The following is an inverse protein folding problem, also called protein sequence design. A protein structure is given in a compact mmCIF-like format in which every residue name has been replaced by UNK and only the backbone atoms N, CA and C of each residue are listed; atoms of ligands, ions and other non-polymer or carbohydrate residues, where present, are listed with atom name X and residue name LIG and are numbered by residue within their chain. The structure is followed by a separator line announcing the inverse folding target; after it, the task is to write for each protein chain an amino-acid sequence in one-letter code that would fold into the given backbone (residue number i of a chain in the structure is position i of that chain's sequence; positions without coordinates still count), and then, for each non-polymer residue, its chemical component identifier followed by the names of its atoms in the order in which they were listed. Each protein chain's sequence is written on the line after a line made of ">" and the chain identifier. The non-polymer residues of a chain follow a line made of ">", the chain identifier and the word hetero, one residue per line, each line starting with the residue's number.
data_IF_677384527636
#
_entry.id   IF_677384527636
#
_cell.length_a   1.000
_cell.length_b   1.000
_cell.length_c   1.000
_cell.angle_alpha   90.00
_cell.angle_beta   90.00
_cell.angle_gamma   90.00
#
_symmetry.space_group_name_H-M   'P 1'
#
loop_
_entity.id
_entity.type
_entity.pdbx_description
1 polymer ?
#
# COMPACT_ATOMS: atom_id res chain seq x y z
N UNK A 1 -8.03 -13.30 10.49
CA UNK A 1 -7.02 -12.55 10.46
C UNK A 1 -7.45 -12.66 8.73
N UNK A 2 -7.50 -11.36 8.73
CA UNK A 2 -7.84 -10.53 7.15
C UNK A 2 -7.11 -10.78 5.66
N UNK A 3 -7.29 -10.45 4.61
CA UNK A 3 -6.82 -11.03 3.40
C UNK A 3 -7.79 -10.60 2.42
N UNK A 4 -6.61 -10.64 1.29
CA UNK A 4 -7.39 -9.70 -0.01
C UNK A 4 -9.10 -10.40 -0.21
N UNK A 5 -9.37 -11.59 -0.32
CA UNK A 5 -10.57 -12.11 -0.72
C UNK A 5 -11.75 -10.83 0.26
N UNK A 6 -10.92 -11.07 1.58
CA UNK A 6 -12.43 -10.21 3.28
C UNK A 6 -11.96 -8.71 1.95
N UNK A 7 -11.39 -8.00 1.65
CA UNK A 7 -11.52 -7.16 1.44
C UNK A 7 -11.98 -6.87 -0.17
N UNK A 8 -12.26 -7.70 -0.84
CA UNK A 8 -12.85 -7.90 -2.28
C UNK A 8 -14.73 -7.76 -1.50
N UNK A 9 -14.98 -8.88 -0.69
CA UNK A 9 -16.08 -8.99 -0.32
C UNK A 9 -16.22 -7.66 0.32
N UNK A 10 -15.74 -7.11 1.04
CA UNK A 10 -15.97 -5.73 1.85
C UNK A 10 -16.59 -4.50 0.86
N UNK A 11 -15.73 -4.47 0.05
CA UNK A 11 -15.65 -3.45 -1.14
C UNK A 11 -17.15 -3.26 -1.57
N UNK A 12 -16.84 -4.97 -2.25
CA UNK A 12 -18.56 -5.06 -3.07
C UNK A 12 -19.58 -5.22 -1.87
N UNK A 13 -19.48 -4.91 -0.79
CA UNK A 13 -20.50 -5.25 -0.42
C UNK A 13 -21.21 -3.25 0.35
N UNK A 14 -19.78 -2.85 0.33
CA UNK A 14 -19.84 -0.96 0.55
C UNK A 14 -19.44 -0.37 -0.26
N UNK A 15 -19.44 -0.24 -1.50
CA UNK A 15 -18.89 0.37 -2.36
C UNK A 15 -18.75 2.01 -2.33
N UNK A 16 -17.51 2.52 -2.26
CA UNK A 16 -17.11 3.86 -2.09
C UNK A 16 -16.74 4.40 -3.33
N UNK A 17 -17.17 5.14 -4.27
CA UNK A 17 -16.79 6.15 -5.40
C UNK A 17 -16.57 6.87 -5.25
N UNK A 18 -17.07 8.16 -4.14
CA UNK A 18 -16.45 8.88 -4.01
C UNK A 18 -15.58 8.84 -3.08
N UNK A 19 -14.20 9.16 -2.78
CA UNK A 19 -13.26 8.93 -2.19
C UNK A 19 -13.18 10.66 -1.42
N UNK A 20 -12.82 11.38 -1.93
CA UNK A 20 -13.37 12.87 -1.18
C UNK A 20 -15.05 12.74 -1.01
N UNK A 21 -15.55 13.71 -0.04
CA UNK A 21 -16.65 13.09 0.38
C UNK A 21 -17.47 12.07 1.44
N UNK A 22 -16.15 11.38 1.24
CA UNK A 22 -16.25 10.03 2.30
C UNK A 22 -14.94 10.37 3.30
N UNK A 23 -13.86 10.49 2.89
CA UNK A 23 -12.80 10.26 3.57
C UNK A 23 -12.46 11.91 3.97
N UNK A 24 -12.97 12.94 3.43
CA UNK A 24 -12.72 14.53 3.72
C UNK A 24 -13.87 15.18 4.25
N UNK A 25 -14.46 14.44 5.13
CA UNK A 25 -15.47 15.53 6.20
C UNK A 25 -15.29 15.38 7.02
N UNK A 26 -13.69 15.67 7.75
CA UNK A 26 -12.93 16.11 8.76
C UNK A 26 -11.99 17.09 8.41
N UNK A 27 -12.04 18.32 7.81
CA UNK A 27 -11.38 19.33 7.88
C UNK A 27 -9.65 19.81 8.30
N UNK A 28 -8.73 18.83 7.38
CA UNK A 28 -7.95 18.55 6.85
C UNK A 28 -7.53 18.45 5.46
N UNK A 29 -7.16 19.22 4.64
CA UNK A 29 -6.79 19.48 3.52
C UNK A 29 -5.31 18.69 3.01
N UNK A 30 -4.61 18.35 3.95
CA UNK A 30 -3.81 16.85 4.01
C UNK A 30 -4.62 15.71 4.06
N UNK A 31 -5.57 15.58 4.10
CA UNK A 31 -6.35 14.12 4.31
C UNK A 31 -6.61 13.37 2.20
N UNK A 32 -6.35 14.45 1.71
CA UNK A 32 -6.80 14.37 0.25
C UNK A 32 -5.74 13.12 -0.50
N UNK A 33 -4.64 13.51 -0.22
CA UNK A 33 -3.77 12.54 -0.52
C UNK A 33 -3.81 11.07 -0.40
N UNK A 34 -4.69 10.87 1.03
CA UNK A 34 -4.64 9.63 1.95
C UNK A 34 -5.62 8.77 1.79
N UNK A 35 -6.68 9.63 0.83
CA UNK A 35 -7.90 9.11 0.80
C UNK A 35 -8.32 7.73 0.17
N UNK A 36 -7.14 7.18 -0.47
CA UNK A 36 -7.51 5.86 -1.26
C UNK A 36 -6.45 4.94 -0.40
N UNK A 37 -5.57 5.42 0.40
CA UNK A 37 -4.80 4.85 1.24
C UNK A 37 -6.00 4.25 2.78
N UNK A 38 -7.13 5.23 3.18
CA UNK A 38 -7.51 4.89 4.23
C UNK A 38 -8.85 3.84 3.80
N UNK A 39 -9.43 4.24 2.40
CA UNK A 39 -10.32 3.41 1.74
C UNK A 39 -9.51 1.92 1.53
N UNK A 40 -8.47 1.82 1.59
CA UNK A 40 -7.89 0.42 1.10
C UNK A 40 -8.07 -0.05 2.45
N UNK A 41 -7.34 0.83 3.87
CA UNK A 41 -7.22 0.35 4.92
C UNK A 41 -8.81 -0.34 5.60
N UNK A 42 -9.67 0.24 5.06
CA UNK A 42 -10.63 0.26 5.96
C UNK A 42 -12.06 -1.11 5.04
N UNK A 43 -11.45 -0.93 3.64
CA UNK A 43 -11.77 -2.81 2.87
C UNK A 43 -11.24 -3.81 3.37
N UNK A 44 -9.73 -3.74 4.19
CA UNK A 44 -9.21 -4.97 4.62
C UNK A 44 -9.61 -5.05 6.07
N UNK A 45 -9.68 -3.81 6.97
CA UNK A 45 -10.32 -3.82 8.34
C UNK A 45 -11.69 -4.50 8.65
N UNK A 46 -12.78 -4.20 7.72
CA UNK A 46 -14.10 -3.70 7.40
C UNK A 46 -14.93 -2.98 8.25
N UNK A 47 -14.31 -2.24 7.71
CA UNK A 47 -14.58 -0.66 8.49
C UNK A 47 -15.16 0.65 7.47
N UNK A 48 -15.36 0.12 6.33
CA UNK A 48 -16.17 0.98 5.27
C UNK A 48 -17.20 1.75 5.91
N UNK A 49 -18.12 1.21 6.33
CA UNK A 49 -19.60 1.83 7.08
C UNK A 49 -19.42 2.14 8.48
N UNK A 50 -18.30 2.08 8.86
CA UNK A 50 -18.12 1.94 9.79
C UNK A 50 -17.97 3.73 10.38
N UNK A 51 -18.90 4.54 11.38
CA UNK A 51 -18.68 5.75 11.92
C UNK A 51 -18.18 6.26 13.03
N UNK A 52 -18.35 5.33 13.82
CA UNK A 52 -17.44 5.40 15.06
C UNK A 52 -16.22 5.39 15.37
N UNK A 53 -15.46 6.37 15.09
CA UNK A 53 -14.14 6.58 14.99
C UNK A 53 -13.32 5.42 15.68
N UNK A 54 -13.84 5.42 17.05
CA UNK A 54 -13.17 4.40 18.20
C UNK A 54 -13.44 3.02 17.98
N UNK A 55 -14.18 2.35 17.31
CA UNK A 55 -14.51 1.00 16.84
C UNK A 55 -13.87 1.21 15.77
N UNK A 56 -13.86 2.06 14.66
CA UNK A 56 -12.77 1.08 13.50
C UNK A 56 -11.64 1.82 13.71
N UNK A 57 -10.67 2.40 14.31
CA UNK A 57 -9.34 2.37 15.34
C UNK A 57 -9.04 0.70 16.16
N UNK A 58 -9.72 0.48 16.77
CA UNK A 58 -9.43 -0.42 17.36
C UNK A 58 -9.80 -1.74 16.25
N UNK A 59 -10.66 -1.55 15.35
CA UNK A 59 -10.81 -2.72 14.33
C UNK A 59 -9.66 -2.85 13.32
N UNK A 60 -8.93 -1.61 13.44
CA UNK A 60 -7.81 -1.40 12.53
C UNK A 60 -6.48 -2.29 13.32
N UNK A 61 -6.61 -1.38 14.48
CA UNK A 61 -5.61 -2.00 15.25
C UNK A 61 -5.58 -3.55 15.20
N UNK A 62 -6.18 -4.30 15.31
CA UNK A 62 -6.18 -5.53 15.39
C UNK A 62 -6.38 -6.86 13.67
N UNK A 63 -6.26 -5.53 12.85
CA UNK A 63 -5.87 -6.52 11.49
C UNK A 63 -4.43 -5.86 10.99
N UNK A 64 -3.91 -4.63 11.38
CA UNK A 64 -2.86 -4.28 10.93
C UNK A 64 -1.83 -4.51 12.16
N UNK A 65 -0.37 -5.46 11.08
CA UNK A 65 0.50 -5.31 12.45
C UNK A 65 1.39 -3.42 12.25
N UNK A 66 1.30 -3.22 11.41
CA UNK A 66 2.10 -2.11 10.76
C UNK A 66 1.46 -1.03 10.01
N UNK A 67 1.30 0.09 10.41
CA UNK A 67 0.62 1.35 9.50
C UNK A 67 2.01 2.33 9.11
N UNK A 68 2.55 2.29 7.84
CA UNK A 68 3.56 2.95 7.15
C UNK A 68 3.68 4.59 7.72
N UNK A 69 4.28 4.81 7.20
CA UNK A 69 4.48 6.76 6.51
C UNK A 69 4.71 6.60 5.26
N UNK A 70 4.45 7.97 4.71
CA UNK A 70 4.94 8.68 3.36
C UNK A 70 6.18 8.19 2.93
N UNK A 71 6.94 7.64 3.14
CA UNK A 71 8.43 8.25 2.65
C UNK A 71 8.91 6.61 2.70
N UNK A 72 8.58 5.69 3.35
CA UNK A 72 8.87 4.36 3.28
C UNK A 72 8.28 3.09 2.98
N UNK A 73 8.25 2.34 2.01
CA UNK A 73 7.35 0.79 1.95
C UNK A 73 7.36 -0.28 3.00
N UNK A 74 6.62 -0.99 3.18
CA UNK A 74 4.88 -0.68 2.75
C UNK A 74 4.44 0.18 3.80
N UNK A 75 2.53 0.46 3.05
CA UNK A 75 2.02 1.12 3.71
C UNK A 75 1.42 0.82 4.66
N UNK A 76 1.03 -0.31 4.19
CA UNK A 76 0.42 -1.14 5.80
C UNK A 76 0.53 -2.58 5.63
N UNK A 77 0.84 -3.41 6.78
CA UNK A 77 0.84 -4.83 6.64
C UNK A 77 0.27 -5.54 8.02
N UNK A 78 -0.95 -6.39 7.13
CA UNK A 78 -1.28 -7.15 7.60
C UNK A 78 -0.77 -8.07 8.88
N UNK A 79 -1.62 -8.13 10.18
CA UNK A 79 -1.17 -9.03 11.45
C UNK A 79 -0.99 -10.18 10.87
N UNK A 80 0.65 -11.66 10.68
CA UNK A 80 0.35 -12.52 10.54
C UNK A 80 -0.31 -12.72 8.75
N UNK A 81 -0.20 -11.34 8.18
CA UNK A 81 -0.25 -11.54 6.49
C UNK A 81 0.41 -11.03 5.84
N UNK A 82 -0.46 -10.34 4.31
CA UNK A 82 0.24 -9.94 3.43
C UNK A 82 0.50 -8.12 3.68
N UNK A 83 1.74 -7.67 2.96
CA UNK A 83 2.20 -6.02 2.81
C UNK A 83 1.35 -6.00 1.88
N UNK A 84 0.74 -4.42 1.86
CA UNK A 84 -0.08 -3.92 1.23
C UNK A 84 0.61 -2.39 0.96
N UNK A 85 0.85 -2.11 -0.32
CA UNK A 85 1.31 -0.92 -1.25
C UNK A 85 0.04 -0.25 -2.44
N UNK A 86 0.02 0.51 -1.39
CA UNK A 86 -1.08 1.68 -1.92
C UNK A 86 -0.52 2.68 -2.98
N UNK A 87 -1.24 2.78 -4.43
CA UNK A 87 -0.62 3.55 -5.79
C UNK A 87 -1.87 4.29 -6.16
N UNK A 88 -1.78 5.75 -6.62
CA UNK A 88 -3.30 6.46 -6.78
C UNK A 88 -2.49 6.84 -8.57
N UNK A 89 -3.42 6.56 -9.65
CA UNK A 89 -3.09 7.02 -11.11
C UNK A 89 -4.12 7.78 -11.24
N UNK A 90 -4.00 9.12 -12.15
CA UNK A 90 -4.94 9.79 -12.09
C UNK A 90 -6.08 9.47 -13.75
N UNK A 91 -5.53 8.19 -14.49
CA UNK A 91 -6.07 7.75 -15.57
C UNK A 91 -6.04 6.34 -15.79
N UNK A 92 -6.41 5.69 -16.33
CA UNK A 92 -6.27 4.46 -17.12
C UNK A 92 -5.36 4.18 -17.82
N UNK A 93 -4.22 3.85 -17.59
CA UNK A 93 -2.82 3.57 -18.43
C UNK A 93 -1.96 4.63 -18.50
N UNK A 94 -2.35 5.26 -17.39
CA UNK A 94 -1.20 6.45 -16.72
C UNK A 94 0.07 5.26 -16.27
N UNK A 95 1.46 6.30 -16.39
CA UNK A 95 2.69 4.82 -15.79
C UNK A 95 2.12 5.08 -14.28
N UNK A 96 2.24 4.14 -13.37
CA UNK A 96 2.11 3.60 -12.10
C UNK A 96 4.28 4.44 -11.61
N UNK A 97 3.77 5.71 -10.77
CA UNK A 97 5.27 5.88 -10.04
C UNK A 97 5.70 5.22 -8.96
N UNK A 98 6.55 4.90 -9.31
CA UNK A 98 7.73 3.83 -8.55
C UNK A 98 8.87 4.56 -8.36
N UNK A 99 8.83 5.67 -7.87
CA UNK A 99 10.22 6.71 -8.18
C UNK A 99 10.54 6.73 -6.50
N UNK A 100 10.26 6.45 -5.56
CA UNK A 100 10.85 5.80 -4.39
C UNK A 100 12.01 4.23 -4.38
N UNK A 101 11.17 3.72 -4.92
CA UNK A 101 11.59 2.55 -4.75
C UNK A 101 11.64 1.39 -6.37
N UNK A 102 12.48 0.96 -6.97
CA UNK A 102 11.70 -0.65 -7.73
C UNK A 102 10.96 -1.40 -7.31
N UNK A 103 9.70 -1.84 -8.31
CA UNK A 103 8.79 -2.51 -7.54
C UNK A 103 9.34 -4.09 -7.31
N UNK A 104 8.70 -4.16 -5.90
CA UNK A 104 9.10 -5.69 -5.00
C UNK A 104 7.86 -6.63 -5.42
N UNK A 105 8.39 -7.77 -5.67
CA UNK A 105 7.86 -8.60 -5.75
C UNK A 105 7.28 -9.14 -4.33
N UNK A 106 8.55 -9.57 -3.68
CA UNK A 106 8.06 -9.69 -2.39
C UNK A 106 8.58 -8.90 -1.07
N UNK A 107 8.06 -8.40 0.04
CA UNK A 107 8.90 -7.48 1.31
C UNK A 107 9.79 -8.69 1.79
N UNK A 108 11.12 -7.80 2.41
CA UNK A 108 11.95 -8.65 2.92
C UNK A 108 11.88 -7.72 4.61
N UNK A 109 12.60 -8.77 5.63
CA UNK A 109 12.77 -8.17 6.94
C UNK A 109 14.20 -7.80 7.16
N UNK A 110 14.88 -8.22 5.85
CA UNK A 110 16.60 -7.24 5.62
C UNK A 110 16.40 -6.31 4.88
N UNK A 111 15.10 -6.01 4.51
CA UNK A 111 15.79 -4.66 3.06
C UNK A 111 16.21 -3.69 3.97
N UNK A 112 17.15 -3.29 3.36
CA UNK A 112 17.93 -1.65 4.11
C UNK A 112 16.67 -0.55 3.84
N UNK A 113 15.69 -0.54 3.11
CA UNK A 113 15.05 0.81 2.69
C UNK A 113 13.42 0.68 3.42
N UNK A 114 13.57 -0.66 4.70
CA UNK A 114 12.38 -0.79 5.19
C UNK A 114 12.73 -0.19 6.33
N UNK A 115 11.87 1.10 7.35
CA UNK A 115 11.96 1.37 8.74
C UNK A 115 11.87 0.25 9.98
N UNK A 116 12.58 0.52 10.51
CA UNK A 116 12.83 -0.52 12.22
C UNK A 116 11.37 -0.63 12.59
N UNK A 117 10.40 0.40 12.58
CA UNK A 117 9.26 0.12 13.45
C UNK A 117 8.46 -0.77 11.93
N UNK A 118 8.41 -0.81 10.35
CA UNK A 118 7.80 -1.94 9.86
C UNK A 118 8.71 -3.48 10.38
N UNK A 119 9.95 -3.45 10.17
CA UNK A 119 11.05 -4.19 10.44
C UNK A 119 10.54 -5.08 11.79
N UNK A 120 9.85 -4.94 13.08
CA UNK A 120 9.89 -5.15 14.16
C UNK A 120 8.42 -4.89 14.53
N UNK A 121 7.38 -5.03 13.39
CA UNK A 121 6.21 -5.05 13.46
C UNK A 121 5.40 -6.33 14.29
N UNK A 122 6.50 -7.93 13.81
CA UNK A 122 6.45 -9.05 14.24
C UNK A 122 7.17 -9.76 13.88
N UNK A 123 7.39 -10.89 13.89
CA UNK A 123 8.07 -12.17 13.41
C UNK A 123 8.06 -12.38 12.09
N UNK A 124 8.38 -11.87 11.38
CA UNK A 124 8.71 -12.47 9.92
C UNK A 124 9.89 -12.54 9.50
N UNK A 125 10.19 -13.00 7.90
CA UNK A 125 11.46 -12.96 7.10
C UNK A 125 10.96 -12.56 5.90
N UNK A 126 10.32 -13.00 5.32
CA UNK A 126 9.35 -12.29 3.93
C UNK A 126 8.09 -12.36 4.19
N UNK A 127 7.22 -11.34 3.04
CA UNK A 127 6.12 -11.67 3.13
C UNK A 127 5.56 -11.03 1.86
N UNK A 128 4.27 -11.59 1.19
CA UNK A 128 3.74 -11.13 0.01
C UNK A 128 3.34 -9.68 -0.21
N UNK A 129 2.95 -9.22 -1.10
CA UNK A 129 3.08 -7.90 -1.07
C UNK A 129 1.87 -7.80 -2.23
N UNK A 130 0.61 -7.00 -1.77
CA UNK A 130 -0.31 -6.80 -2.42
C UNK A 130 -0.45 -5.12 -3.49
N UNK A 131 -0.60 -5.09 -4.24
CA UNK A 131 -0.60 -3.63 -4.83
C UNK A 131 -1.73 -3.27 -5.10
N UNK A 132 -2.08 -2.17 -4.45
CA UNK A 132 -3.79 -1.84 -4.42
C UNK A 132 -3.32 -0.33 -5.09
N UNK A 133 -3.93 -0.83 -6.64
CA UNK A 133 -3.64 0.15 -7.42
C UNK A 133 -5.04 0.95 -7.88
N UNK A 134 -5.17 2.30 -7.37
CA UNK A 134 -6.66 3.07 -7.47
C UNK A 134 -6.65 4.07 -8.83
N UNK A 135 -7.54 3.94 -9.63
CA UNK A 135 -7.25 4.81 -10.72
C UNK A 135 -8.77 5.83 -10.21
N UNK A 136 -7.91 7.37 -9.65
CA UNK A 136 -8.66 8.07 -9.10
C UNK A 136 -8.55 9.31 -10.07
N UNK A 137 -9.64 9.90 -10.23
CA UNK A 137 -10.02 11.45 -11.20
C UNK A 137 -9.90 12.33 -11.01
N UNK A 138 -9.38 13.60 -11.44
CA UNK A 138 -9.11 15.17 -10.76
C UNK A 138 -10.60 15.20 -10.20
N UNK A 139 -11.26 14.83 -10.28
CA UNK A 139 -12.61 14.99 -9.05
C UNK A 139 -12.73 14.23 -7.63
N UNK A 140 -11.41 13.25 -7.73
CA UNK A 140 -11.56 12.31 -6.62
C UNK A 140 -12.43 11.44 -6.37
N UNK A 141 -12.65 10.91 -7.46
CA UNK A 141 -13.82 9.71 -7.89
C UNK A 141 -12.79 8.76 -8.10
N UNK A 142 -13.10 7.63 -7.30
CA UNK A 142 -12.23 6.55 -7.53
C UNK A 142 -12.98 5.29 -8.97
N UNK A 143 -12.08 4.84 -9.83
CA UNK A 143 -13.05 4.31 -11.15
C UNK A 143 -12.67 3.04 -11.18
N UNK A 144 -11.65 2.23 -10.54
CA UNK A 144 -11.04 1.17 -10.71
C UNK A 144 -10.16 0.94 -9.93
N UNK A 145 -10.21 0.02 -8.86
CA UNK A 145 -9.35 -0.51 -8.48
C UNK A 145 -8.74 -1.84 -8.46
N UNK A 146 -7.09 -2.17 -8.09
CA UNK A 146 -6.59 -2.94 -9.05
C UNK A 146 -6.04 -3.83 -7.49
N UNK A 147 -6.38 -5.04 -7.35
CA UNK A 147 -5.57 -5.37 -6.17
C UNK A 147 -4.76 -6.84 -6.94
N UNK A 148 -3.47 -6.90 -7.07
CA UNK A 148 -2.51 -7.32 -7.75
C UNK A 148 -0.94 -7.69 -6.67
N UNK A 149 -0.18 -8.87 -6.60
CA UNK A 149 -0.03 -9.63 -6.29
C UNK A 149 1.75 -9.36 -6.91
N UNK A 150 2.84 -9.00 -6.44
CA UNK A 150 3.71 -8.80 -6.77
C UNK A 150 4.58 -9.39 -7.05
N UNK A 151 4.99 -10.82 -6.85
CA UNK A 151 4.98 -11.81 -7.81
C UNK A 151 4.51 -11.90 -9.44
N UNK A 152 2.89 -11.55 -9.37
CA UNK A 152 2.34 -11.50 -10.83
C UNK A 152 3.06 -10.07 -11.61
N UNK A 153 3.47 -9.14 -11.06
CA UNK A 153 3.66 -7.68 -11.04
C UNK A 153 5.29 -7.32 -11.46
N UNK A 154 5.82 -7.75 -10.47
CA UNK A 154 7.13 -7.41 -10.63
C UNK A 154 8.33 -8.39 -10.80
N UNK A 155 9.64 -8.12 -11.27
CA UNK A 155 11.03 -9.33 -11.40
C UNK A 155 10.73 -9.62 -9.81
N UNK A 156 11.76 -10.69 -9.97
CA UNK A 156 13.05 -10.97 -8.53
C UNK A 156 13.82 -9.61 -8.21
N UNK A 157 13.84 -9.51 -7.13
CA UNK A 157 15.01 -8.62 -6.56
C UNK A 157 16.14 -8.42 -7.25
N UNK A 158 17.01 -9.32 -7.37
CA UNK A 158 17.96 -9.54 -8.27
C UNK A 158 17.61 -9.07 -8.99
N UNK A 159 17.31 -9.01 -10.41
CA UNK A 159 16.81 -8.27 -11.34
C UNK A 159 17.13 -6.91 -11.58
N UNK A 160 16.70 -5.87 -10.19
CA UNK A 160 16.87 -4.56 -10.20
C UNK A 160 17.97 -4.45 -9.54
N UNK A 161 18.26 -4.92 -8.42
CA UNK A 161 19.79 -4.92 -7.81
C UNK A 161 21.11 -5.12 -8.62
N UNK A 162 20.92 -5.66 -9.91
CA UNK A 162 21.91 -6.28 -10.78
C UNK A 162 22.33 -4.79 -11.41
N UNK A 163 21.07 -3.98 -12.22
CA UNK A 163 21.36 -2.48 -12.48
C UNK A 163 22.38 -1.61 -11.64
N UNK A 164 21.35 -1.73 -10.06
CA UNK A 164 21.88 -0.93 -9.05
C UNK A 164 23.12 -0.84 -8.92
N UNK A 165 23.62 -2.06 -8.68
CA UNK A 165 25.20 -2.68 -8.30
C UNK A 165 26.17 -2.37 -9.72
N UNK A 166 25.39 -2.74 -11.01
CA UNK A 166 26.87 -2.27 -11.73
C UNK A 166 27.43 -0.69 -11.95
N UNK A 167 25.72 -0.10 -11.66
CA UNK A 167 26.29 1.58 -11.82
C UNK A 167 27.16 2.04 -10.76
N UNK A 168 26.55 1.25 -9.45
CA UNK A 168 27.89 2.41 -8.64
C UNK A 168 29.22 1.52 -8.34
N UNK A 169 29.54 0.42 -9.06
CA UNK A 169 30.53 -0.06 -9.28
C UNK A 169 31.24 0.72 -10.19
N UNK A 170 30.13 0.96 -11.58
CA UNK A 170 31.28 1.80 -12.57
C UNK A 170 31.68 3.14 -12.58
N UNK A 171 30.79 4.15 -11.22
CA UNK A 171 30.54 5.26 -11.12
C UNK A 171 32.15 5.02 -10.09
N UNK A 172 32.29 4.11 -8.88
CA UNK A 172 33.19 3.79 -8.02
C UNK A 172 34.85 3.82 -8.79
N UNK A 173 35.01 3.54 -9.78
CA UNK A 173 35.79 3.01 -11.09
C UNK A 173 36.38 4.18 -11.83
N UNK A 174 35.91 5.34 -11.88
CA UNK A 174 36.10 6.39 -12.30
C UNK A 174 37.09 7.18 -11.62
N UNK A 175 38.11 7.77 -11.89
CA UNK A 175 39.27 8.09 -11.24
C UNK A 175 39.05 9.63 -10.66
#
# INVERSE_FOLDING_TARGET
>A
MSNILNAIINIESNPVEKLKATYSGSNSINNIGEALELYVQDAFANTLSETDKTIRNSKVEAVFSYLGNQNNPPDIILQNGDAIEVKKIQSKGSAIALNSSYPKHKLYADDPKITDACRDCEKWEEKDIIYAVGVVTRKEDLTHLWLVYGDCYAANKEIYERVGKVIKEGVTEIP
#
